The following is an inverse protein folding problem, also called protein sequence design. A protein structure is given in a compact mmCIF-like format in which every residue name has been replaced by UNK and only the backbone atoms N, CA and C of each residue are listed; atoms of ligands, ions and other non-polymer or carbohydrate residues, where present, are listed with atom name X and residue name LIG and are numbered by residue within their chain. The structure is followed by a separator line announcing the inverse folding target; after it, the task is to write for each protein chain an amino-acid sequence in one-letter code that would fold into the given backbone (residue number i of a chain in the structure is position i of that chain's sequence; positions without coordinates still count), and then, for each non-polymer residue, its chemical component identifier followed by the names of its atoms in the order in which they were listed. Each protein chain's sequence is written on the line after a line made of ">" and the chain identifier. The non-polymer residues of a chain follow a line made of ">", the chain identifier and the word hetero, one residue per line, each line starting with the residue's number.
data_IF_333693308124
#
_entry.id   IF_333693308124
#
_cell.length_a   1.000
_cell.length_b   1.000
_cell.length_c   1.000
_cell.angle_alpha   90.00
_cell.angle_beta   90.00
_cell.angle_gamma   90.00
#
_symmetry.space_group_name_H-M   'P 1'
#
loop_
_entity.id
_entity.type
_entity.pdbx_description
1 polymer ?
#
# COMPACT_ATOMS: atom_id res chain seq x y z
N UNK A 1 -10.82 1.07 -12.81
CA UNK A 1 -11.00 -0.25 -12.99
C UNK A 1 -10.76 -1.20 -12.36
N UNK A 2 -12.03 -1.80 -12.59
CA UNK A 2 -12.20 -2.83 -11.25
C UNK A 2 -11.38 -4.30 -11.48
N UNK A 3 -11.53 -4.52 -10.26
CA UNK A 3 -10.41 -5.80 -9.41
C UNK A 3 -10.52 -7.12 -10.68
N UNK A 4 -11.93 -7.37 -11.18
CA UNK A 4 -11.89 -8.76 -12.02
C UNK A 4 -11.68 -8.09 -13.65
N UNK A 5 -10.56 -8.88 -13.75
CA UNK A 5 -9.87 -8.79 -15.45
C UNK A 5 -11.25 -8.51 -16.67
N UNK A 6 -10.75 -7.10 -16.89
CA UNK A 6 -11.73 -6.63 -18.08
C UNK A 6 -11.27 -7.25 -19.03
N UNK A 7 -9.92 -7.75 -19.59
CA UNK A 7 -9.01 -8.46 -20.57
C UNK A 7 -9.88 -9.51 -21.78
N UNK A 8 -9.35 -9.33 -23.09
CA UNK A 8 -10.39 -10.10 -23.55
C UNK A 8 -9.44 -11.48 -23.58
N UNK A 9 -9.25 -12.60 -23.16
CA UNK A 9 -8.26 -13.61 -23.08
C UNK A 9 -8.10 -14.20 -24.55
N UNK A 10 -8.32 -14.15 -25.48
CA UNK A 10 -8.22 -14.44 -26.95
C UNK A 10 -7.44 -13.33 -27.92
N UNK A 11 -7.56 -11.88 -26.96
CA UNK A 11 -6.96 -11.15 -28.10
C UNK A 11 -5.55 -11.02 -27.50
N UNK A 12 -4.20 -10.52 -28.43
CA UNK A 12 -2.91 -10.62 -28.22
C UNK A 12 -2.93 -8.75 -27.06
N UNK A 13 -1.98 -8.99 -26.24
CA UNK A 13 -1.58 -8.11 -25.26
C UNK A 13 -1.47 -6.62 -25.90
N UNK A 14 -1.62 -6.06 -27.07
CA UNK A 14 -1.11 -4.95 -27.68
C UNK A 14 -2.55 -4.94 -28.04
N UNK A 15 -3.61 -5.67 -29.09
CA UNK A 15 -4.99 -5.51 -29.36
C UNK A 15 -5.58 -4.74 -28.50
N UNK A 16 -6.00 -5.30 -27.00
CA UNK A 16 -6.82 -4.45 -26.70
C UNK A 16 -6.66 -2.92 -25.97
N UNK A 17 -5.14 -3.06 -25.93
CA UNK A 17 -4.22 -1.40 -25.54
C UNK A 17 -4.76 -0.21 -26.59
N UNK A 18 -4.02 -0.79 -27.90
CA UNK A 18 -4.44 -0.04 -29.36
C UNK A 18 -6.20 0.34 -29.33
N UNK A 19 -6.99 -0.66 -29.39
CA UNK A 19 -8.45 -0.36 -29.13
C UNK A 19 -9.03 0.47 -28.00
N UNK A 20 -8.62 0.40 -27.09
CA UNK A 20 -9.07 1.60 -25.76
C UNK A 20 -8.39 2.43 -25.85
N UNK A 21 -7.22 2.67 -26.88
CA UNK A 21 -6.84 3.92 -26.98
C UNK A 21 -7.27 4.26 -27.86
N UNK A 22 -7.89 3.70 -28.92
CA UNK A 22 -8.64 4.43 -30.09
C UNK A 22 -9.66 4.81 -29.81
N UNK A 23 -10.32 3.91 -29.14
CA UNK A 23 -11.71 4.12 -28.53
C UNK A 23 -12.17 5.80 -27.44
N UNK A 24 -11.24 6.05 -26.90
CA UNK A 24 -10.88 7.13 -26.16
C UNK A 24 -10.21 8.27 -27.10
N UNK A 25 -10.15 8.17 -28.54
CA UNK A 25 -10.40 9.39 -29.26
C UNK A 25 -8.64 9.53 -29.94
N UNK A 26 -7.62 8.39 -29.67
CA UNK A 26 -6.36 8.73 -30.40
C UNK A 26 -6.19 7.75 -31.56
N UNK A 27 -5.44 8.36 -32.67
CA UNK A 27 -5.54 8.44 -33.59
C UNK A 27 -4.36 7.05 -34.07
N UNK A 28 -4.81 6.65 -35.12
CA UNK A 28 -3.98 5.19 -35.11
C UNK A 28 -2.48 4.99 -35.06
N UNK A 29 -1.96 5.50 -35.28
CA UNK A 29 -0.36 5.70 -34.78
C UNK A 29 0.24 5.95 -33.57
N UNK A 30 -1.16 6.85 -33.00
CA UNK A 30 -0.26 7.19 -31.85
C UNK A 30 -1.14 6.36 -30.26
N UNK A 31 -2.03 5.89 -31.20
CA UNK A 31 -2.64 4.47 -29.77
C UNK A 31 -2.14 3.43 -30.20
N UNK A 32 -1.31 2.82 -31.68
CA UNK A 32 0.22 1.78 -31.61
C UNK A 32 1.20 2.22 -30.47
N UNK A 33 1.82 3.25 -30.42
CA UNK A 33 2.95 4.28 -30.03
C UNK A 33 2.44 4.05 -28.47
N UNK A 34 1.31 4.46 -27.94
CA UNK A 34 0.94 4.77 -26.53
C UNK A 34 0.46 3.30 -26.09
N UNK A 35 0.17 2.68 -26.62
CA UNK A 35 0.07 1.35 -26.50
C UNK A 35 1.99 0.00 -26.45
N UNK A 36 2.39 0.73 -27.31
CA UNK A 36 3.97 -0.31 -27.00
C UNK A 36 4.13 0.40 -25.89
N UNK A 37 4.23 1.96 -25.81
CA UNK A 37 5.10 2.61 -24.56
C UNK A 37 4.32 2.07 -23.20
N UNK A 38 3.13 1.54 -23.40
CA UNK A 38 2.62 1.20 -21.84
C UNK A 38 3.01 -0.42 -21.48
N UNK A 39 3.00 -1.11 -22.63
CA UNK A 39 3.72 -2.75 -22.37
C UNK A 39 5.30 -2.53 -21.78
N UNK A 40 6.10 -1.71 -22.49
CA UNK A 40 7.17 -1.33 -21.97
C UNK A 40 7.07 -1.05 -20.81
N UNK A 41 6.64 -0.05 -20.46
CA UNK A 41 6.91 0.93 -19.24
C UNK A 41 6.65 -0.36 -17.74
N UNK A 42 5.20 -1.07 -18.23
CA UNK A 42 5.06 -2.29 -17.28
C UNK A 42 5.67 -3.50 -17.08
N UNK A 43 6.77 -3.45 -17.99
CA UNK A 43 8.24 -4.72 -17.94
C UNK A 43 7.45 -5.98 -19.05
N UNK A 44 6.35 -5.76 -19.81
CA UNK A 44 5.29 -7.06 -19.84
C UNK A 44 5.62 -6.89 -21.97
N UNK A 45 6.95 -5.93 -22.26
CA UNK A 45 7.26 -5.83 -23.70
C UNK A 45 7.46 -7.38 -24.95
N UNK A 46 8.16 -7.91 -23.84
CA UNK A 46 8.72 -9.37 -24.83
C UNK A 46 7.09 -10.40 -24.58
N UNK A 47 6.24 -10.20 -24.31
CA UNK A 47 4.92 -10.64 -24.37
C UNK A 47 3.46 -9.87 -24.73
N UNK A 48 4.11 -9.22 -25.77
CA UNK A 48 3.16 -7.79 -26.27
C UNK A 48 2.00 -8.70 -27.84
N UNK A 49 3.21 -9.79 -27.98
CA UNK A 49 2.48 -10.93 -29.11
C UNK A 49 1.47 -11.91 -28.82
N UNK A 50 1.83 -12.40 -27.19
CA UNK A 50 0.64 -13.27 -26.61
C UNK A 50 -0.02 -13.14 -26.47
N UNK A 51 -1.22 -14.25 -26.50
CA UNK A 51 -2.50 -14.02 -25.76
C UNK A 51 -2.42 -13.88 -24.36
N UNK A 52 -3.62 -12.78 -23.90
CA UNK A 52 -3.84 -12.20 -22.91
C UNK A 52 -4.00 -13.68 -22.03
N UNK A 53 -4.87 -14.87 -21.99
CA UNK A 53 -5.18 -16.02 -21.61
C UNK A 53 -3.60 -16.92 -20.99
N UNK A 54 -2.76 -16.69 -21.44
CA UNK A 54 -1.41 -17.25 -21.67
C UNK A 54 -0.45 -16.62 -20.75
N UNK A 55 -0.94 -15.54 -20.68
CA UNK A 55 -0.16 -14.54 -19.56
C UNK A 55 -0.19 -15.37 -17.67
N UNK A 56 0.91 -15.04 -16.92
CA UNK A 56 0.72 -15.39 -15.21
C UNK A 56 0.11 -14.43 -14.49
N UNK A 57 -0.69 -14.34 -13.50
CA UNK A 57 -1.96 -13.39 -13.41
C UNK A 57 -1.46 -11.85 -12.61
N UNK A 58 -0.03 -12.16 -12.34
CA UNK A 58 0.69 -10.84 -12.71
C UNK A 58 0.68 -10.47 -13.46
N UNK A 59 1.40 -10.82 -14.70
CA UNK A 59 1.01 -9.65 -16.40
C UNK A 59 -0.44 -9.62 -16.85
N UNK A 60 -0.93 -10.43 -16.23
CA UNK A 60 -2.38 -10.16 -16.66
C UNK A 60 -3.20 -8.55 -16.07
N UNK A 61 -2.31 -8.49 -14.60
CA UNK A 61 -2.84 -7.12 -14.25
C UNK A 61 -2.03 -6.03 -14.54
N UNK A 62 -0.83 -6.12 -14.85
CA UNK A 62 0.02 -5.51 -15.71
C UNK A 62 -0.75 -5.09 -16.47
N UNK A 63 -1.16 -5.54 -18.03
CA UNK A 63 -1.69 -5.06 -18.80
C UNK A 63 -2.97 -5.04 -18.83
N UNK A 64 -3.89 -4.84 -17.75
CA UNK A 64 -4.94 -4.41 -17.21
C UNK A 64 -4.80 -2.60 -16.44
N UNK A 65 -3.74 -2.25 -16.01
CA UNK A 65 -3.50 -0.98 -15.37
C UNK A 65 -2.98 -0.69 -16.73
N UNK A 66 -2.16 -1.05 -17.62
CA UNK A 66 -1.71 -0.32 -18.62
C UNK A 66 -2.85 -0.06 -19.67
N UNK A 67 -4.24 -0.74 -19.71
CA UNK A 67 -5.37 -0.33 -20.34
C UNK A 67 -5.62 0.62 -19.69
N UNK A 68 -6.56 0.49 -18.11
CA UNK A 68 -6.31 2.27 -17.52
C UNK A 68 -5.77 3.08 -17.92
N UNK A 69 -4.75 3.23 -18.36
CA UNK A 69 -3.49 3.99 -18.57
C UNK A 69 -3.34 4.87 -19.79
N UNK A 70 -3.69 3.86 -21.19
CA UNK A 70 -3.41 3.82 -22.31
C UNK A 70 -3.86 5.39 -22.97
N UNK A 71 -4.83 5.55 -22.56
CA UNK A 71 -5.44 6.74 -23.17
C UNK A 71 -5.52 8.02 -22.25
N UNK A 72 -4.24 8.10 -21.14
CA UNK A 72 -4.41 9.23 -20.50
C UNK A 72 -5.14 10.36 -19.89
N UNK A 73 -5.97 9.20 -18.83
CA UNK A 73 -6.85 9.91 -17.70
C UNK A 73 -6.51 10.83 -16.79
N UNK A 74 -7.77 12.01 -17.14
CA UNK A 74 -7.45 13.04 -16.49
C UNK A 74 -7.72 12.84 -14.73
N UNK A 75 -8.53 11.63 -14.18
CA UNK A 75 -8.68 10.84 -13.25
C UNK A 75 -8.65 9.32 -12.96
N UNK A 76 -8.17 9.59 -12.35
CA UNK A 76 -7.69 7.14 -12.02
C UNK A 76 -8.60 7.03 -11.13
N UNK A 77 -9.28 6.40 -11.20
CA UNK A 77 -9.81 5.06 -10.05
C UNK A 77 -9.79 3.60 -10.00
N UNK A 78 -9.19 3.03 -8.98
CA UNK A 78 -8.87 1.64 -9.48
C UNK A 78 -9.13 1.01 -8.19
N UNK A 79 -9.25 -0.01 -8.62
CA UNK A 79 -9.93 -1.14 -7.50
C UNK A 79 -9.06 -2.24 -7.35
N UNK A 80 -8.41 -2.20 -6.15
CA UNK A 80 -7.68 -2.99 -5.71
C UNK A 80 -6.14 -3.40 -6.33
N UNK A 81 -5.51 -2.48 -7.23
CA UNK A 81 -4.82 -2.36 -8.59
C UNK A 81 -3.08 -2.90 -8.25
N UNK A 82 -3.09 -3.67 -6.94
CA UNK A 82 -1.82 -4.09 -6.97
C UNK A 82 -1.86 -5.89 -5.87
N UNK A 83 -3.19 -6.27 -6.15
CA UNK A 83 -3.68 -7.53 -6.07
C UNK A 83 -3.12 -8.66 -7.22
N UNK A 84 -1.91 -9.48 -6.73
CA UNK A 84 -1.32 -10.49 -7.57
C UNK A 84 -0.05 -9.81 -8.34
N UNK A 85 0.38 -8.73 -7.71
CA UNK A 85 1.38 -8.10 -8.68
C UNK A 85 2.87 -8.63 -7.04
N UNK A 86 3.94 -9.10 -7.87
CA UNK A 86 5.04 -9.13 -7.49
C UNK A 86 5.71 -7.82 -6.65
N UNK A 87 6.89 -7.84 -5.93
CA UNK A 87 7.27 -6.75 -5.73
C UNK A 87 7.72 -5.96 -6.29
N UNK A 88 8.54 -6.35 -7.60
CA UNK A 88 8.42 -5.52 -8.24
C UNK A 88 7.66 -4.95 -9.28
N UNK A 89 6.66 -5.27 -9.56
CA UNK A 89 5.48 -4.77 -9.93
C UNK A 89 4.68 -4.03 -8.84
N UNK A 90 4.48 -4.32 -7.59
CA UNK A 90 4.29 -3.08 -7.05
C UNK A 90 4.88 -1.75 -6.79
N UNK A 91 6.85 -1.87 -6.95
CA UNK A 91 7.33 -0.78 -7.08
C UNK A 91 7.27 -0.21 -8.31
N UNK A 92 6.98 -0.70 -9.86
CA UNK A 92 7.31 -0.14 -11.00
C UNK A 92 5.37 0.53 -10.76
N UNK A 93 4.28 0.11 -10.49
CA UNK A 93 3.15 0.42 -10.54
C UNK A 93 2.63 1.67 -9.20
N UNK A 94 3.44 1.49 -8.17
CA UNK A 94 3.80 2.79 -7.49
C UNK A 94 4.56 4.03 -7.49
N UNK A 95 5.45 4.11 -8.60
CA UNK A 95 6.04 4.78 -9.71
C UNK A 95 5.33 5.54 -10.60
N UNK A 96 4.20 4.58 -11.33
CA UNK A 96 3.34 5.13 -12.44
C UNK A 96 2.74 6.14 -11.63
N UNK A 97 1.77 5.48 -10.53
CA UNK A 97 0.81 6.31 -9.81
C UNK A 97 0.84 7.74 -9.86
N UNK A 98 2.55 7.25 -8.96
CA UNK A 98 2.98 8.75 -8.20
C UNK A 98 3.27 9.60 -9.44
N UNK A 99 3.53 9.58 -10.61
CA UNK A 99 3.97 10.20 -11.85
C UNK A 99 2.26 10.64 -12.25
N UNK A 100 1.37 9.80 -12.50
CA UNK A 100 0.31 10.29 -12.78
C UNK A 100 -0.35 11.66 -12.05
N UNK A 101 -0.14 11.05 -10.34
CA UNK A 101 -0.53 12.68 -9.61
C UNK A 101 0.60 14.10 -9.42
N UNK A 102 1.72 13.49 -9.97
CA UNK A 102 2.51 14.41 -9.93
C UNK A 102 2.39 15.54 -11.03
N UNK A 103 1.79 14.75 -12.24
CA UNK A 103 1.73 15.48 -13.46
C UNK A 103 -0.25 15.76 -13.43
N UNK A 104 -0.23 15.75 -11.97
CA UNK A 104 -1.87 16.82 -11.66
C UNK A 104 -2.95 15.69 -12.10
N UNK A 105 -2.80 14.62 -12.24
CA UNK A 105 -4.04 13.88 -12.19
C UNK A 105 -4.45 13.04 -10.81
N UNK A 106 -5.67 13.43 -10.22
CA UNK A 106 -6.41 12.94 -9.11
C UNK A 106 -5.89 10.95 -9.25
N UNK A 107 -5.66 10.69 -8.15
CA UNK A 107 -5.69 9.05 -8.12
C UNK A 107 -5.81 8.50 -6.94
N UNK A 108 -7.43 7.57 -7.07
CA UNK A 108 -7.95 7.03 -5.89
C UNK A 108 -8.17 5.32 -6.17
N UNK A 109 -7.37 4.93 -5.26
CA UNK A 109 -7.24 3.19 -5.28
C UNK A 109 -7.96 2.81 -4.08
N UNK A 110 -8.63 1.61 -4.01
CA UNK A 110 -8.82 0.26 -2.91
C UNK A 110 -7.80 -0.09 -3.05
N UNK A 111 -7.39 -0.51 -1.50
CA UNK A 111 -6.28 -1.64 -0.86
C UNK A 111 -7.04 -1.82 0.62
N UNK A 112 -7.11 -3.24 0.40
CA UNK A 112 -6.89 -3.80 2.07
C UNK A 112 -5.28 -4.12 2.71
N UNK A 113 -4.11 -3.19 1.47
CA UNK A 113 -2.78 -3.80 2.11
C UNK A 113 -2.52 -2.34 2.67
N UNK A 114 -2.76 -1.90 4.31
CA UNK A 114 -2.91 -0.37 4.79
C UNK A 114 -1.52 -0.18 4.88
N UNK A 115 -0.35 -0.57 4.81
CA UNK A 115 0.98 -0.39 4.66
C UNK A 115 1.50 0.08 3.00
N UNK A 116 0.72 -0.57 2.61
CA UNK A 116 0.92 0.44 1.08
C UNK A 116 0.15 1.37 0.98
N UNK A 117 -0.72 1.51 1.49
CA UNK A 117 -1.38 2.77 1.87
C UNK A 117 -1.00 3.83 2.00
N UNK A 118 -0.34 3.68 3.47
CA UNK A 118 0.90 4.28 4.23
C UNK A 118 1.91 4.84 3.66
N UNK A 119 1.84 4.18 2.59
CA UNK A 119 4.01 4.37 1.37
C UNK A 119 3.39 5.47 0.68
N UNK A 120 1.83 5.65 -0.05
CA UNK A 120 1.46 6.01 -1.33
C UNK A 120 0.50 7.16 -0.79
N UNK A 121 -0.20 7.12 -0.07
CA UNK A 121 -1.28 7.93 -0.15
C UNK A 121 -0.85 8.95 0.36
N UNK A 122 -1.16 10.52 0.86
CA UNK A 122 -1.81 11.48 1.58
C UNK A 122 -2.66 11.18 2.09
N UNK A 123 -3.69 10.94 1.90
CA UNK A 123 -5.22 10.88 2.22
C UNK A 123 -5.97 9.49 2.22
N UNK A 124 -6.74 9.18 2.97
CA UNK A 124 -7.50 7.90 3.18
C UNK A 124 -8.60 7.71 3.54
N UNK A 125 -9.90 7.43 3.00
CA UNK A 125 -11.02 7.18 3.65
C UNK A 125 -11.01 5.60 3.83
N UNK A 126 -11.51 5.12 5.21
CA UNK A 126 -11.65 4.03 5.47
C UNK A 126 -12.69 3.78 6.05
N UNK A 127 -13.28 2.22 5.05
CA UNK A 127 -14.40 2.00 5.37
C UNK A 127 -14.74 0.63 6.04
N UNK A 128 -15.56 0.53 6.64
CA UNK A 128 -15.97 -0.87 7.20
C UNK A 128 -17.38 -1.13 7.45
N UNK A 129 -18.12 -1.95 6.91
CA UNK A 129 -19.56 -2.91 6.86
C UNK A 129 -20.41 -1.42 5.83
N UNK A 130 -19.95 -0.65 5.28
CA UNK A 130 -20.45 0.32 4.55
C UNK A 130 -20.69 1.77 5.07
N UNK A 131 -19.59 1.76 5.98
CA UNK A 131 -19.79 3.01 6.64
C UNK A 131 -18.67 4.21 6.63
N UNK A 132 -18.31 5.03 6.34
CA UNK A 132 -16.97 5.47 6.29
C UNK A 132 -16.55 5.65 8.09
N UNK A 133 -15.81 4.82 8.66
CA UNK A 133 -15.03 4.94 10.27
C UNK A 133 -14.03 5.97 10.42
N UNK A 134 -13.28 6.27 9.26
CA UNK A 134 -12.10 7.43 9.55
C UNK A 134 -11.82 8.08 7.86
N UNK A 135 -11.70 9.27 7.88
CA UNK A 135 -11.31 9.87 6.70
C UNK A 135 -10.12 10.67 6.96
N UNK A 136 -9.15 11.55 6.16
CA UNK A 136 -8.55 12.63 6.11
C UNK A 136 -7.39 11.86 5.40
N UNK A 137 -6.02 13.08 5.56
CA UNK A 137 -4.67 12.61 5.97
C UNK A 137 -4.39 12.09 6.68
N UNK A 138 -3.38 11.38 6.63
CA UNK A 138 -2.65 10.41 7.21
C UNK A 138 -2.23 10.65 8.43
N UNK A 139 -1.06 12.02 8.58
CA UNK A 139 -0.36 12.85 9.63
C UNK A 139 -1.95 13.11 10.50
N UNK A 140 -3.13 13.74 9.59
CA UNK A 140 -3.95 13.78 10.96
C UNK A 140 -4.38 13.58 11.77
N UNK A 141 -5.13 11.65 11.06
CA UNK A 141 -5.17 10.57 11.65
C UNK A 141 -4.80 9.94 12.88
N UNK A 142 -3.04 10.11 12.33
CA UNK A 142 -1.89 10.08 13.03
C UNK A 142 -1.74 11.41 14.54
N UNK A 143 -1.86 12.01 14.15
CA UNK A 143 -1.87 13.73 15.25
C UNK A 143 -3.15 13.58 16.11
N UNK A 144 -4.43 12.84 15.73
CA UNK A 144 -5.40 12.70 16.70
C UNK A 144 -5.30 11.37 17.65
N UNK A 145 -4.55 10.83 17.51
CA UNK A 145 -4.11 9.47 17.92
C UNK A 145 -2.46 9.91 18.79
N UNK A 146 -3.71 10.17 20.56
CA UNK A 146 -3.04 10.88 21.39
C UNK A 146 -2.39 9.74 22.16
N UNK A 147 -1.73 8.16 21.65
CA UNK A 147 -1.23 6.73 22.47
C UNK A 147 0.06 7.61 22.06
N UNK A 148 0.86 7.64 23.53
CA UNK A 148 2.50 7.23 23.48
C UNK A 148 2.91 5.60 23.12
N UNK A 149 3.45 5.28 21.68
CA UNK A 149 4.45 4.10 21.32
C UNK A 149 5.63 4.20 21.19
N UNK A 150 5.75 2.96 21.89
CA UNK A 150 7.41 2.25 21.70
C UNK A 150 7.89 1.49 21.09
N UNK A 151 8.52 1.06 20.08
CA UNK A 151 9.15 -0.02 19.92
C UNK A 151 10.59 0.00 20.64
N UNK A 152 10.77 -1.51 20.98
CA UNK A 152 11.91 -1.45 21.77
C UNK A 152 12.27 -3.19 21.13
N UNK A 153 13.65 -3.11 20.62
CA UNK A 153 14.25 -4.36 20.25
C UNK A 153 15.41 -4.77 21.31
N UNK A 154 15.09 -6.02 21.84
CA UNK A 154 15.98 -6.00 23.22
C UNK A 154 17.14 -8.12 22.14
N UNK A 155 17.98 -8.01 22.37
CA UNK A 155 18.76 -9.32 22.16
C UNK A 155 18.73 -9.70 23.01
N UNK A 156 18.50 -11.34 23.71
CA UNK A 156 18.80 -11.74 24.54
C UNK A 156 17.76 -11.55 25.62
N UNK A 157 16.97 -11.09 25.68
CA UNK A 157 15.84 -10.74 26.44
C UNK A 157 14.86 -12.33 26.74
N UNK A 158 14.47 -12.39 28.20
CA UNK A 158 13.60 -13.50 28.16
C UNK A 158 12.27 -12.76 27.76
N UNK A 159 11.23 -13.57 27.75
CA UNK A 159 9.88 -13.26 27.21
C UNK A 159 9.09 -13.01 28.74
N UNK A 160 8.49 -11.76 28.85
CA UNK A 160 7.66 -10.77 30.04
C UNK A 160 8.71 -10.61 30.33
N UNK A 161 10.03 -9.94 29.79
CA UNK A 161 10.67 -8.89 30.30
C UNK A 161 9.98 -7.52 30.70
N UNK A 162 8.61 -7.56 29.92
CA UNK A 162 8.05 -6.00 30.31
C UNK A 162 6.98 -5.99 31.61
N UNK A 163 6.49 -7.10 31.64
CA UNK A 163 5.62 -7.50 32.60
C UNK A 163 5.72 -7.21 34.12
N UNK A 164 6.82 -6.35 34.31
CA UNK A 164 7.25 -5.89 35.56
C UNK A 164 7.17 -4.19 35.58
N UNK A 165 7.08 -3.50 34.17
CA UNK A 165 7.06 -2.02 34.26
C UNK A 165 5.75 -1.48 34.18
N UNK A 166 5.43 -0.80 35.14
CA UNK A 166 3.90 -0.22 35.54
C UNK A 166 3.46 0.74 34.67
N UNK A 167 2.15 0.56 33.86
CA UNK A 167 1.51 1.40 32.93
C UNK A 167 1.95 1.17 31.75
N UNK A 168 2.68 -0.15 31.31
CA UNK A 168 3.01 -0.58 29.70
C UNK A 168 1.92 -1.77 29.41
N UNK A 169 1.37 -1.65 28.48
CA UNK A 169 0.47 -2.13 27.84
C UNK A 169 1.33 -3.08 26.28
N UNK A 170 1.74 -4.22 26.49
CA UNK A 170 2.40 -4.91 25.09
C UNK A 170 1.01 -4.87 23.75
N UNK A 171 1.33 -4.18 23.02
CA UNK A 171 0.60 -4.14 21.87
C UNK A 171 0.97 -5.44 20.80
N UNK A 172 2.12 -5.40 20.39
CA UNK A 172 2.70 -6.39 19.80
C UNK A 172 3.90 -7.04 19.91
N UNK A 173 3.68 -8.51 20.04
CA UNK A 173 5.17 -8.83 20.26
C UNK A 173 6.63 -9.26 19.29
N UNK A 174 7.14 -9.05 19.04
CA UNK A 174 8.53 -8.64 17.58
C UNK A 174 9.42 -10.21 17.95
N UNK A 175 9.89 -10.26 17.18
CA UNK A 175 10.74 -11.89 17.32
C UNK A 175 11.96 -11.58 18.28
N UNK A 176 12.39 -10.50 18.72
CA UNK A 176 13.35 -9.68 19.93
C UNK A 176 12.33 -8.44 20.06
N UNK A 177 11.22 -8.59 20.74
CA UNK A 177 11.37 -7.23 21.66
C UNK A 177 9.65 -6.58 21.29
N UNK A 178 9.32 -5.92 21.34
CA UNK A 178 7.59 -5.37 21.63
C UNK A 178 7.52 -3.97 21.08
N UNK A 179 6.72 -3.70 20.34
CA UNK A 179 5.60 -2.55 20.40
C UNK A 179 4.74 -2.32 21.97
N UNK A 180 5.02 -1.20 22.76
CA UNK A 180 4.15 -1.11 23.79
C UNK A 180 3.27 0.33 23.43
N UNK A 181 2.48 0.21 24.76
CA UNK A 181 1.90 1.55 24.86
C UNK A 181 2.34 2.47 26.23
N UNK A 182 2.47 3.34 26.32
CA UNK A 182 2.42 3.76 27.75
C UNK A 182 1.39 4.81 28.28
N UNK A 183 0.73 4.26 29.22
CA UNK A 183 -0.21 5.00 29.96
C UNK A 183 0.43 6.86 30.39
N UNK A 184 -0.60 7.18 30.93
CA UNK A 184 -0.50 8.45 31.16
C UNK A 184 0.46 8.71 32.31
N UNK A 185 1.73 10.13 32.22
CA UNK A 185 2.70 9.77 32.88
C UNK A 185 3.64 9.05 33.16
N UNK A 186 3.43 8.02 32.62
CA UNK A 186 4.64 6.46 32.63
C UNK A 186 5.57 7.31 31.46
N UNK A 187 6.94 7.38 31.69
CA UNK A 187 8.29 7.71 30.69
C UNK A 187 8.30 6.70 29.96
N UNK A 188 9.25 7.16 28.49
CA UNK A 188 10.02 5.86 27.80
C UNK A 188 11.30 5.76 28.37
N UNK A 189 11.53 6.23 29.27
CA UNK A 189 12.73 5.81 29.61
C UNK A 189 12.52 4.66 30.77
N UNK A 190 11.71 4.46 31.71
CA UNK A 190 10.99 3.52 32.23
C UNK A 190 11.44 1.93 31.21
N UNK A 191 10.71 2.35 30.01
CA UNK A 191 10.62 1.02 29.19
C UNK A 191 12.10 0.62 28.39
N UNK A 192 13.05 1.96 28.39
CA UNK A 192 13.74 1.68 27.73
C UNK A 192 15.15 0.84 29.13
N UNK A 193 15.08 1.17 30.28
CA UNK A 193 15.51 0.86 31.22
C UNK A 193 15.57 -0.60 31.85
N UNK A 194 14.27 -0.96 31.36
CA UNK A 194 13.52 -2.55 31.61
C UNK A 194 14.49 -3.05 30.15
N UNK A 195 14.37 -2.54 28.81
CA UNK A 195 15.37 -3.11 27.96
C UNK A 195 16.64 -3.41 28.24
N UNK A 196 17.13 -2.42 28.85
CA UNK A 196 18.41 -2.39 28.81
C UNK A 196 18.68 -3.74 29.98
N UNK A 197 18.16 -3.95 30.89
CA UNK A 197 17.93 -4.86 32.52
C UNK A 197 18.08 -6.36 31.78
N UNK A 198 16.89 -6.34 30.59
CA UNK A 198 16.57 -7.38 30.28
C UNK A 198 17.63 -7.90 29.10
N UNK A 199 18.49 -7.16 28.38
CA UNK A 199 19.02 -7.52 27.15
C UNK A 199 19.94 -6.15 26.56
N UNK A 200 20.58 -6.67 25.19
CA UNK A 200 21.26 -5.76 24.49
C UNK A 200 20.17 -5.11 23.78
N UNK A 201 19.81 -4.01 23.84
CA UNK A 201 19.05 -3.04 23.50
C UNK A 201 19.69 -2.47 21.79
N UNK A 202 18.95 -3.39 20.60
CA UNK A 202 19.02 -3.40 19.23
C UNK A 202 18.62 -1.95 18.61
N UNK A 203 17.46 -1.62 19.04
CA UNK A 203 16.43 -0.47 18.58
C UNK A 203 15.97 -0.16 19.86
N UNK A 204 15.36 1.11 19.92
CA UNK A 204 14.80 1.88 20.53
C UNK A 204 14.08 3.10 19.80
N UNK A 205 12.80 3.11 20.11
CA UNK A 205 12.03 4.50 19.15
C UNK A 205 10.58 4.60 19.86
N UNK A 206 10.26 6.09 19.94
CA UNK A 206 9.00 6.23 20.01
C UNK A 206 8.10 6.14 18.72
N UNK A 207 7.38 5.47 18.60
CA UNK A 207 6.58 4.96 17.12
C UNK A 207 5.15 5.92 17.43
N UNK A 208 4.91 6.48 15.87
CA UNK A 208 3.42 6.35 15.38
C UNK A 208 2.41 5.62 15.38
N UNK A 209 1.38 5.67 15.90
CA UNK A 209 0.01 4.26 15.21
C UNK A 209 0.20 4.34 13.44
N UNK A 210 0.38 3.01 13.28
CA UNK A 210 0.10 2.73 11.87
C UNK A 210 -0.79 2.79 11.73
N UNK A 211 -1.41 2.88 10.08
CA UNK A 211 -3.01 3.14 9.84
C UNK A 211 -3.46 1.27 10.01
N UNK A 212 -3.01 0.93 9.84
CA UNK A 212 -3.63 -0.81 10.61
C UNK A 212 -4.16 -0.47 12.23
N UNK A 213 -3.66 0.68 13.16
CA UNK A 213 -3.91 0.20 14.58
C UNK A 213 -4.97 1.26 14.52
N UNK A 214 -5.39 2.46 13.67
CA UNK A 214 -6.11 3.48 13.77
C UNK A 214 -6.87 2.51 13.48
N UNK A 215 -7.01 1.89 12.22
CA UNK A 215 -8.11 1.01 11.61
C UNK A 215 -9.04 0.30 12.57
N UNK A 216 -8.05 -0.49 13.52
CA UNK A 216 -8.59 -1.61 13.92
C UNK A 216 -9.25 -0.95 15.60
N UNK A 217 -9.20 0.07 15.87
CA UNK A 217 -9.60 1.01 16.66
C UNK A 217 -10.69 1.49 16.21
N UNK A 218 -10.79 2.11 15.18
CA UNK A 218 -11.98 2.94 14.76
C UNK A 218 -13.47 1.73 14.34
N UNK A 219 -13.20 0.44 13.66
CA UNK A 219 -13.63 -0.53 14.08
C UNK A 219 -14.54 -0.90 15.21
N UNK A 220 -13.51 -1.00 15.91
CA UNK A 220 -13.67 -1.61 17.69
C UNK A 220 -14.72 -0.87 18.07
N UNK A 221 -15.07 0.61 17.62
CA UNK A 221 -15.83 1.53 18.34
C UNK A 221 -17.24 1.03 17.95
#
# INVERSE_FOLDING_TARGET
>A
MPEERGLYPKMRVLDPLVYLARLHGLEPEDARSQAARMVDRFGVAERAKDRAETLSLGNQQRIQLAAALVHRPEVLVLDEPFSGLDPVGVDVLSEILRGQADAGAPVVFSSHQLELVERLCESVVMIDRGRVVASGRISDLRARDTRRLVRAEVTGAADGWLDGVPGVRVLERLTEGAIVELAEGVSSSDVLDAARAAGSVRHFSIVQPSLSEIFRREVAR
#
